data_IF_724284588978
#
_entry.id   IF_724284588978
#
_cell.length_a   1.000
_cell.length_b   1.000
_cell.length_c   1.000
_cell.angle_alpha   90.00
_cell.angle_beta   90.00
_cell.angle_gamma   90.00
#
_symmetry.space_group_name_H-M   'P 1'
#
loop_
_entity.id
_entity.type
_entity.pdbx_description
1 polymer ?
#
# COMPACT_ATOMS: atom_id res chain seq x y z
N UNK A 1 24.83 15.13 -11.63
CA UNK A 1 23.82 14.12 -12.19
C UNK A 1 23.90 12.74 -12.25
N UNK A 2 25.25 12.51 -13.51
CA UNK A 2 25.24 11.51 -13.72
C UNK A 2 25.97 10.86 -12.72
N UNK A 3 26.85 11.06 -12.37
CA UNK A 3 27.63 9.85 -11.51
C UNK A 3 26.82 9.78 -10.19
N UNK A 4 26.28 10.50 -9.17
CA UNK A 4 25.18 10.22 -9.11
C UNK A 4 24.25 9.13 -8.88
N UNK A 5 23.88 9.41 -10.17
CA UNK A 5 22.74 8.08 -10.86
C UNK A 5 23.75 6.88 -10.77
N UNK A 6 24.71 6.77 -11.39
CA UNK A 6 25.26 5.63 -11.62
C UNK A 6 25.88 5.06 -10.55
N UNK A 7 26.07 6.04 -9.34
CA UNK A 7 26.47 5.24 -8.16
C UNK A 7 25.40 4.42 -7.74
N UNK A 8 23.98 5.38 -7.53
CA UNK A 8 22.49 4.76 -7.13
C UNK A 8 22.50 3.21 -7.97
N UNK A 9 22.58 3.30 -9.24
CA UNK A 9 22.13 2.20 -9.73
C UNK A 9 23.31 0.88 -9.20
N UNK A 10 23.97 1.00 -9.13
CA UNK A 10 25.40 0.09 -8.42
C UNK A 10 25.00 0.26 -7.09
N UNK A 11 24.49 0.65 -6.57
CA UNK A 11 24.30 0.64 -5.01
C UNK A 11 22.80 -0.51 -5.07
N UNK A 12 21.96 -0.01 -5.84
CA UNK A 12 21.04 -0.99 -5.92
C UNK A 12 21.07 -2.22 -6.85
N UNK A 13 21.95 -2.44 -7.74
CA UNK A 13 22.36 -3.87 -8.04
C UNK A 13 23.07 -4.88 -7.08
N UNK A 14 24.00 -4.32 -6.30
CA UNK A 14 24.73 -4.65 -5.19
C UNK A 14 24.24 -4.88 -3.70
N UNK A 15 22.72 -3.98 -3.65
CA UNK A 15 21.45 -4.44 -2.64
C UNK A 15 20.88 -5.78 -3.15
N UNK A 16 20.29 -6.19 -4.36
CA UNK A 16 19.97 -7.09 -5.01
C UNK A 16 20.77 -8.45 -4.30
N UNK A 17 22.06 -8.31 -5.02
CA UNK A 17 23.32 -9.53 -5.08
C UNK A 17 23.05 -9.99 -3.43
N UNK A 18 23.13 -8.87 -2.47
CA UNK A 18 23.03 -8.99 -0.71
C UNK A 18 21.96 -9.99 -0.28
N UNK A 19 20.62 -9.33 -0.95
CA UNK A 19 19.14 -9.68 -0.71
C UNK A 19 19.41 -11.17 -1.13
N UNK A 20 19.66 -11.48 -2.42
CA UNK A 20 19.95 -12.65 -3.20
C UNK A 20 20.82 -13.94 -2.13
N UNK A 21 22.06 -13.01 -1.68
CA UNK A 21 23.08 -14.07 -0.47
C UNK A 21 22.25 -14.21 0.47
N UNK A 22 21.49 -13.29 1.33
CA UNK A 22 21.00 -13.29 2.64
C UNK A 22 19.39 -14.70 2.10
N UNK A 23 19.18 -14.63 1.58
CA UNK A 23 17.88 -15.71 0.95
C UNK A 23 18.53 -17.08 0.56
N UNK A 24 19.82 -17.12 -0.35
CA UNK A 24 20.40 -18.31 -0.15
C UNK A 24 21.19 -19.21 1.44
N UNK A 25 21.68 -17.80 2.39
CA UNK A 25 22.02 -18.61 3.39
C UNK A 25 20.69 -18.74 4.22
N UNK A 26 19.27 -18.37 4.08
CA UNK A 26 18.49 -18.67 5.09
C UNK A 26 18.05 -20.04 4.07
N UNK A 27 18.59 -20.08 3.23
CA UNK A 27 17.26 -21.66 2.45
C UNK A 27 18.87 -22.78 3.16
N UNK A 28 19.44 -22.68 3.51
CA UNK A 28 21.06 -23.36 3.29
C UNK A 28 21.04 -23.49 5.38
N UNK A 29 20.78 -22.37 5.92
CA UNK A 29 21.30 -22.48 7.33
C UNK A 29 19.72 -22.39 8.29
N UNK A 30 18.59 -21.74 7.98
CA UNK A 30 17.34 -21.78 8.95
C UNK A 30 16.86 -23.73 8.45
N UNK A 31 16.67 -24.11 9.63
CA UNK A 31 16.83 -25.69 9.95
C UNK A 31 15.04 -25.17 10.66
N UNK A 32 13.83 -25.34 10.07
CA UNK A 32 12.56 -24.76 10.92
C UNK A 32 12.63 -25.68 11.88
N UNK A 33 12.30 -25.73 13.36
CA UNK A 33 11.89 -26.69 14.27
C UNK A 33 10.82 -27.55 13.91
N UNK A 34 10.92 -28.55 14.00
CA UNK A 34 9.81 -29.72 14.02
C UNK A 34 8.60 -29.18 14.71
N UNK A 35 7.49 -28.52 14.94
CA UNK A 35 6.42 -28.42 15.37
C UNK A 35 5.93 -29.16 14.44
N UNK A 36 4.94 -30.01 15.34
CA UNK A 36 4.05 -31.09 14.34
C UNK A 36 2.97 -30.52 13.48
N UNK A 37 4.02 -30.40 12.67
CA UNK A 37 2.81 -29.74 11.30
C UNK A 37 1.77 -30.85 10.85
N UNK A 38 1.93 -31.84 11.21
CA UNK A 38 0.15 -32.58 11.41
C UNK A 38 -0.40 -32.28 12.18
N UNK A 39 -0.36 -31.50 13.17
CA UNK A 39 -1.42 -31.33 14.08
C UNK A 39 -1.69 -29.40 13.71
N UNK A 40 -0.89 -29.09 13.34
CA UNK A 40 -1.08 -27.81 12.80
C UNK A 40 -1.67 -27.52 11.75
N UNK A 41 -1.35 -28.40 10.81
CA UNK A 41 -2.30 -28.64 9.37
C UNK A 41 -3.67 -29.29 9.53
N UNK A 42 -4.24 -29.71 10.77
CA UNK A 42 -5.17 -30.18 10.76
C UNK A 42 -5.90 -29.45 11.17
N UNK A 43 -5.55 -28.12 11.94
CA UNK A 43 -6.17 -27.08 11.94
C UNK A 43 -6.33 -26.04 11.46
N UNK A 44 -5.31 -25.51 10.26
CA UNK A 44 -5.09 -25.18 9.41
C UNK A 44 -4.96 -25.26 7.63
N UNK A 45 -6.13 -26.22 7.39
CA UNK A 45 -6.37 -26.60 6.13
C UNK A 45 -6.59 -25.49 5.50
N UNK A 46 -5.79 -24.36 5.37
CA UNK A 46 -5.45 -23.16 4.24
C UNK A 46 -4.44 -23.74 2.87
N UNK A 47 -4.70 -23.81 1.93
CA UNK A 47 -3.89 -24.04 0.38
C UNK A 47 -3.10 -22.26 0.52
N UNK A 48 -1.90 -23.06 0.84
CA UNK A 48 -0.97 -21.12 0.19
C UNK A 48 -0.54 -20.42 1.47
N UNK A 49 -0.15 -20.95 2.77
CA UNK A 49 0.50 -20.38 3.78
C UNK A 49 2.41 -20.78 3.43
N UNK A 50 2.95 -20.18 3.04
CA UNK A 50 4.53 -19.85 3.19
C UNK A 50 5.20 -20.78 4.00
N UNK A 51 5.93 -21.83 3.33
CA UNK A 51 7.03 -23.00 4.21
C UNK A 51 8.10 -21.70 5.25
N UNK A 52 7.77 -22.52 6.44
CA UNK A 52 9.08 -21.50 7.63
C UNK A 52 10.81 -20.82 6.52
N UNK A 53 10.80 -21.57 5.95
CA UNK A 53 12.07 -21.48 5.18
C UNK A 53 11.49 -19.88 4.11
N UNK A 54 10.29 -20.31 3.25
CA UNK A 54 9.83 -19.07 2.77
C UNK A 54 9.76 -17.77 3.35
N UNK A 55 9.10 -17.98 4.39
CA UNK A 55 8.37 -16.79 5.46
C UNK A 55 9.76 -16.12 6.35
N UNK A 56 10.63 -16.76 6.16
CA UNK A 56 11.70 -16.53 6.68
C UNK A 56 12.71 -15.49 5.83
N UNK A 57 13.01 -16.14 5.00
CA UNK A 57 13.34 -15.49 3.35
C UNK A 57 12.90 -13.92 3.41
N UNK A 58 11.02 -14.16 2.84
CA UNK A 58 10.11 -12.99 3.11
C UNK A 58 10.90 -11.68 4.12
N UNK A 59 10.23 -12.43 5.53
CA UNK A 59 10.72 -11.29 6.46
C UNK A 59 11.78 -10.31 7.13
N UNK A 60 12.88 -11.17 6.42
CA UNK A 60 14.50 -11.26 6.91
C UNK A 60 14.52 -10.01 5.36
N UNK A 61 14.79 -10.50 3.92
CA UNK A 61 14.19 -9.28 2.87
C UNK A 61 14.27 -8.32 3.14
N UNK A 62 12.60 -8.25 3.58
CA UNK A 62 12.03 -6.97 3.71
C UNK A 62 12.98 -5.96 4.94
N UNK A 63 12.70 -6.62 5.84
CA UNK A 63 13.96 -6.05 6.70
C UNK A 63 14.93 -5.38 6.66
N UNK A 64 15.94 -6.50 5.94
CA UNK A 64 17.52 -5.92 5.76
C UNK A 64 17.49 -4.97 4.32
N UNK A 65 16.54 -5.21 3.51
CA UNK A 65 16.49 -4.46 2.11
C UNK A 65 17.09 -2.86 2.12
N UNK A 66 16.43 -1.85 3.85
CA UNK A 66 16.67 -0.91 3.41
C UNK A 66 18.48 -0.42 4.38
N UNK A 67 18.53 -1.72 5.38
CA UNK A 67 19.95 -1.41 5.77
C UNK A 67 20.68 -1.62 4.61
N UNK A 68 20.81 -2.75 3.64
CA UNK A 68 21.74 -3.54 2.80
C UNK A 68 21.24 -2.20 1.91
N UNK A 69 20.82 -1.53 1.10
CA UNK A 69 20.81 -0.13 0.35
C UNK A 69 21.56 1.13 0.82
N UNK A 70 21.24 0.96 2.13
CA UNK A 70 22.23 2.18 2.61
C UNK A 70 23.85 2.05 2.91
N UNK A 71 24.34 0.56 3.15
CA UNK A 71 25.79 0.29 3.26
C UNK A 71 26.20 -0.03 1.92
N UNK A 72 25.06 -0.57 0.79
CA UNK A 72 25.50 -0.76 -0.77
C UNK A 72 25.70 0.66 -1.21
N UNK A 73 25.32 2.04 -0.64
CA UNK A 73 25.00 3.06 -1.03
C UNK A 73 26.84 3.98 -0.74
N UNK A 74 26.43 3.32 1.10
CA UNK A 74 28.05 4.29 1.04
C UNK A 74 29.19 3.49 0.70
N UNK A 75 28.75 2.05 0.58
CA UNK A 75 30.41 1.39 -0.13
C UNK A 75 30.70 1.61 -1.57
N UNK A 76 29.98 1.94 -2.39
CA UNK A 76 29.99 2.15 -4.06
C UNK A 76 30.24 3.96 -3.69
N UNK A 77 29.66 4.52 -3.10
CA UNK A 77 30.32 5.61 -2.96
C UNK A 77 31.55 6.09 -2.36
N UNK A 78 32.03 5.46 -1.50
CA UNK A 78 33.43 5.52 -0.75
C UNK A 78 34.45 4.35 -2.07
N UNK A 79 33.89 3.47 -2.64
CA UNK A 79 35.13 2.76 -3.10
C UNK A 79 34.73 3.03 -4.71
N UNK A 80 33.87 3.70 -5.22
CA UNK A 80 33.87 3.81 -6.60
C UNK A 80 33.55 5.66 -7.02
N UNK A 81 33.08 6.11 -5.95
CA UNK A 81 32.83 7.49 -6.28
C UNK A 81 34.14 8.63 -6.55
N UNK A 82 35.06 8.17 -6.24
CA UNK A 82 36.65 8.81 -6.25
C UNK A 82 37.13 8.57 -7.85
N UNK A 83 36.50 6.96 -8.42
CA UNK A 83 36.87 6.73 -9.42
C UNK A 83 36.21 7.22 -10.81
N UNK A 84 34.73 7.18 -10.23
CA UNK A 84 33.86 7.85 -11.04
C UNK A 84 33.87 9.28 -11.27
N UNK A 85 34.09 9.93 -10.42
CA UNK A 85 34.34 11.75 -10.37
C UNK A 85 35.69 11.93 -11.07
N UNK A 86 36.85 10.92 -11.37
CA UNK A 86 38.06 11.41 -12.75
C UNK A 86 37.76 10.68 -13.53
N UNK A 87 36.86 9.98 -13.94
CA UNK A 87 36.62 8.87 -15.02
C UNK A 87 36.46 9.71 -16.57
N UNK A 88 37.66 9.69 -17.18
CA UNK A 88 37.25 10.43 -18.90
C UNK A 88 36.23 9.54 -19.82
N UNK A 89 35.66 8.47 -18.92
CA UNK A 89 34.62 7.35 -20.13
C UNK A 89 33.29 7.30 -19.44
N UNK A 90 32.70 8.73 -18.30
CA UNK A 90 31.65 8.81 -17.71
C UNK A 90 30.29 8.60 -18.04
N UNK A 91 30.08 8.94 -19.57
CA UNK A 91 29.75 9.03 -20.65
C UNK A 91 28.92 7.30 -21.17
N UNK A 92 30.33 6.86 -21.19
CA UNK A 92 30.14 5.36 -21.89
C UNK A 92 29.04 4.57 -20.77
N UNK A 93 30.03 4.48 -19.39
CA UNK A 93 29.49 4.00 -17.67
C UNK A 93 28.11 4.63 -18.04
N UNK A 94 28.00 5.78 -17.48
CA UNK A 94 26.92 5.96 -17.64
C UNK A 94 25.26 5.56 -18.41
N UNK A 95 26.02 5.09 -19.44
CA UNK A 95 25.25 4.79 -21.02
C UNK A 95 24.96 2.92 -20.09
N UNK A 96 26.07 2.15 -19.68
CA UNK A 96 26.15 0.99 -19.93
C UNK A 96 24.97 0.74 -18.43
N UNK A 97 25.30 1.65 -17.57
CA UNK A 97 24.46 1.77 -15.93
C UNK A 97 22.70 1.92 -16.64
N UNK A 98 22.35 2.94 -17.52
CA UNK A 98 21.42 2.83 -18.21
C UNK A 98 20.96 1.28 -18.99
N UNK A 99 21.26 0.74 -19.63
CA UNK A 99 21.06 -0.30 -20.37
C UNK A 99 21.02 -1.53 -19.15
N UNK A 100 21.89 -1.79 -18.40
CA UNK A 100 21.92 -2.33 -17.58
C UNK A 100 20.87 -2.82 -16.40
N UNK A 101 20.00 -1.50 -16.22
CA UNK A 101 19.15 -0.77 -15.23
C UNK A 101 17.53 -1.47 -16.25
N UNK A 102 17.33 -0.81 -17.64
CA UNK A 102 16.55 -1.60 -18.04
C UNK A 102 16.79 -2.78 -18.58
N UNK A 103 17.61 -3.83 -18.43
CA UNK A 103 17.57 -4.97 -18.94
C UNK A 103 17.55 -5.94 -17.27
N UNK A 104 17.95 -5.31 -16.50
CA UNK A 104 17.79 -6.34 -15.10
C UNK A 104 15.83 -5.40 -14.66
N UNK A 105 15.42 -4.69 -14.89
CA UNK A 105 13.67 -4.64 -14.84
C UNK A 105 13.05 -5.02 -15.81
N UNK A 106 13.79 -5.37 -17.00
CA UNK A 106 12.85 -6.42 -17.55
C UNK A 106 13.29 -7.52 -17.00
N UNK A 107 14.03 -8.14 -17.14
CA UNK A 107 14.49 -9.52 -16.44
C UNK A 107 13.54 -9.77 -15.30
N UNK A 108 13.47 -8.87 -14.51
CA UNK A 108 12.76 -8.80 -13.01
C UNK A 108 11.09 -9.15 -13.24
N UNK A 109 10.52 -7.87 -14.43
CA UNK A 109 8.91 -8.00 -14.70
C UNK A 109 8.61 -9.49 -15.37
N UNK A 110 9.93 -10.12 -16.58
CA UNK A 110 9.50 -11.25 -17.32
C UNK A 110 9.67 -12.51 -15.73
N UNK A 111 10.16 -12.31 -15.09
CA UNK A 111 10.42 -13.31 -14.08
C UNK A 111 9.50 -13.15 -13.24
N UNK A 112 9.49 -12.35 -12.90
CA UNK A 112 7.95 -12.36 -11.76
C UNK A 112 6.67 -12.69 -11.87
N UNK A 113 6.24 -12.17 -13.48
CA UNK A 113 5.28 -12.96 -14.48
C UNK A 113 5.17 -14.36 -14.88
N UNK A 114 6.11 -15.09 -15.28
CA UNK A 114 6.89 -16.32 -15.19
C UNK A 114 6.55 -17.09 -13.68
N UNK A 115 6.84 -16.72 -12.61
CA UNK A 115 6.74 -17.06 -11.67
C UNK A 115 5.53 -16.93 -10.72
N UNK A 116 4.74 -15.99 -10.51
CA UNK A 116 3.67 -15.64 -9.91
C UNK A 116 2.62 -15.34 -10.09
N UNK A 117 1.16 -16.02 -9.76
CA UNK A 117 0.17 -15.13 -10.37
C UNK A 117 0.17 -13.96 -9.95
N UNK A 118 1.29 -12.59 -9.72
CA UNK A 118 1.27 -11.68 -9.64
C UNK A 118 -0.22 -10.88 -10.09
N UNK A 119 -0.83 -10.36 -9.72
CA UNK A 119 -2.11 -9.26 -10.57
C UNK A 119 -3.24 -10.68 -11.20
N UNK A 120 -3.57 -11.80 -10.73
CA UNK A 120 -3.67 -13.12 -11.13
C UNK A 120 -3.98 -12.84 -12.72
N UNK A 121 -3.21 -12.51 -13.19
CA UNK A 121 -2.89 -12.20 -15.11
C UNK A 121 -3.17 -13.59 -15.75
N UNK A 122 -2.37 -14.66 -15.22
CA UNK A 122 -2.12 -16.01 -15.75
C UNK A 122 -3.74 -16.80 -14.81
N UNK A 123 -3.89 -16.61 -14.17
CA UNK A 123 -5.29 -17.01 -13.76
C UNK A 123 -6.89 -16.66 -14.28
N UNK A 124 -6.69 -15.48 -15.07
CA UNK A 124 -7.97 -14.92 -15.90
C UNK A 124 -8.51 -15.20 -17.45
N UNK A 125 -7.62 -16.90 -17.20
CA UNK A 125 -7.60 -17.97 -18.72
C UNK A 125 -9.30 -17.94 -19.66
N UNK A 126 -10.60 -17.53 -18.50
CA UNK A 126 -11.50 -17.62 -18.98
C UNK A 126 -11.60 -15.99 -19.69
N UNK A 127 -10.92 -15.11 -19.87
CA UNK A 127 -11.34 -13.93 -20.68
C UNK A 127 -10.76 -14.17 -21.98
N UNK A 128 -11.39 -14.30 -22.97
CA UNK A 128 -10.89 -14.15 -24.59
C UNK A 128 -9.98 -13.28 -25.28
N UNK A 129 -10.07 -12.18 -24.60
CA UNK A 129 -9.54 -10.61 -24.71
C UNK A 129 -7.67 -10.86 -24.72
N UNK A 130 -7.42 -10.27 -25.78
CA UNK A 130 -5.54 -10.30 -26.19
C UNK A 130 -4.87 -9.78 -24.93
N UNK A 131 -5.26 -8.96 -24.26
CA UNK A 131 -4.59 -8.47 -23.10
C UNK A 131 -3.99 -9.64 -22.09
N UNK A 132 -5.27 -10.83 -21.67
CA UNK A 132 -4.79 -11.63 -20.66
C UNK A 132 -4.17 -12.70 -21.53
N UNK A 133 -4.42 -12.82 -23.11
CA UNK A 133 -3.90 -13.75 -23.63
C UNK A 133 -1.82 -13.92 -23.71
N UNK A 134 -1.85 -12.16 -23.91
CA UNK A 134 -0.47 -12.33 -24.00
C UNK A 134 0.19 -10.97 -22.97
N UNK A 135 0.53 -10.94 -21.35
CA UNK A 135 0.04 -10.14 -20.67
C UNK A 135 2.25 -10.20 -20.57
N UNK A 136 2.72 -10.99 -20.87
CA UNK A 136 3.99 -10.87 -21.09
C UNK A 136 4.68 -10.05 -21.76
N UNK A 137 4.04 -10.04 -23.38
CA UNK A 137 4.39 -9.36 -24.31
C UNK A 137 3.82 -7.75 -24.53
N UNK A 138 2.60 -7.75 -23.33
CA UNK A 138 2.16 -6.49 -23.56
C UNK A 138 3.10 -5.50 -22.45
N UNK A 139 2.99 -6.05 -21.30
CA UNK A 139 4.13 -5.39 -20.22
C UNK A 139 5.51 -5.36 -20.63
N UNK A 140 6.19 -6.43 -21.24
CA UNK A 140 7.90 -6.39 -21.28
C UNK A 140 8.26 -5.56 -22.92
N UNK A 141 7.21 -5.45 -23.52
CA UNK A 141 7.55 -5.00 -24.73
C UNK A 141 6.89 -3.68 -25.75
N UNK A 142 5.54 -3.81 -25.43
CA UNK A 142 4.78 -2.98 -25.68
C UNK A 142 4.51 -1.84 -24.74
N UNK A 143 4.21 -1.96 -23.61
CA UNK A 143 4.37 -0.89 -22.48
C UNK A 143 5.65 -0.18 -22.49
N UNK A 144 6.87 -0.48 -22.41
CA UNK A 144 8.13 0.18 -22.90
C UNK A 144 7.83 1.18 -24.21
N UNK A 145 7.85 0.61 -25.06
CA UNK A 145 7.67 1.38 -26.71
C UNK A 145 6.93 2.56 -26.01
N UNK A 146 5.56 2.36 -26.10
CA UNK A 146 4.51 3.06 -25.67
C UNK A 146 5.06 4.28 -24.48
N UNK A 147 6.06 3.84 -23.40
CA UNK A 147 6.06 5.07 -23.11
C UNK A 147 7.40 5.78 -23.60
N UNK A 148 8.43 5.42 -24.31
CA UNK A 148 9.52 5.59 -25.51
C UNK A 148 9.06 6.83 -26.28
N UNK A 149 8.14 6.62 -26.95
CA UNK A 149 7.06 7.34 -28.21
C UNK A 149 6.20 8.04 -27.27
N UNK A 150 5.59 7.89 -25.96
CA UNK A 150 5.05 8.91 -24.87
C UNK A 150 6.10 10.15 -24.69
N UNK A 151 7.48 9.98 -24.48
CA UNK A 151 8.11 11.10 -24.01
C UNK A 151 8.62 11.65 -25.55
N UNK A 152 9.24 11.42 -26.65
CA UNK A 152 9.05 12.02 -27.55
C UNK A 152 7.87 12.97 -28.21
N UNK A 153 6.53 12.50 -27.87
CA UNK A 153 5.63 13.42 -28.03
C UNK A 153 5.94 14.41 -26.92
N UNK A 154 5.72 15.85 -27.41
CA UNK A 154 5.95 17.08 -26.77
C UNK A 154 4.06 17.45 -26.02
N UNK A 155 4.51 17.58 -24.81
CA UNK A 155 2.81 17.75 -24.36
C UNK A 155 1.93 19.57 -24.84
N UNK A 156 1.00 19.33 -25.71
CA UNK A 156 0.41 20.03 -25.73
C UNK A 156 -1.21 20.83 -24.52
N UNK A 157 -1.30 21.86 -24.91
CA UNK A 157 -2.93 21.72 -24.47
C UNK A 157 -3.50 20.75 -24.92
N UNK A 158 -3.88 20.16 -26.04
CA UNK A 158 -4.93 19.30 -26.41
C UNK A 158 -4.16 18.16 -25.62
N UNK A 159 -3.40 17.31 -25.69
CA UNK A 159 -3.04 16.46 -24.74
C UNK A 159 -3.04 16.54 -23.57
N UNK A 160 -3.32 17.37 -22.76
CA UNK A 160 -3.27 17.87 -21.62
C UNK A 160 -4.48 17.57 -21.57
N UNK A 161 -5.54 18.22 -22.40
CA UNK A 161 -7.03 18.30 -22.11
C UNK A 161 -7.76 16.75 -22.50
N UNK A 162 -7.04 16.48 -23.14
CA UNK A 162 -7.40 14.70 -23.56
C UNK A 162 -6.89 13.81 -22.06
N UNK A 163 -5.83 14.15 -21.58
CA UNK A 163 -5.43 13.21 -20.56
C UNK A 163 -6.49 13.67 -19.02
N UNK A 164 -7.00 14.62 -18.76
CA UNK A 164 -7.79 14.75 -18.16
C UNK A 164 -9.43 14.51 -18.63
N UNK A 165 -9.92 14.61 -19.71
CA UNK A 165 -11.13 13.74 -20.17
C UNK A 165 -10.86 12.22 -20.07
N UNK A 166 -10.31 11.73 -20.80
CA UNK A 166 -10.01 10.28 -20.54
C UNK A 166 -9.49 9.94 -19.01
N UNK A 167 -8.72 10.54 -17.86
CA UNK A 167 -8.84 9.92 -16.88
C UNK A 167 -10.15 9.86 -16.23
N UNK A 168 -10.87 11.30 -16.32
CA UNK A 168 -12.34 11.81 -15.42
C UNK A 168 -13.29 10.28 -16.28
N UNK A 169 -13.55 10.59 -17.35
CA UNK A 169 -14.29 8.84 -18.05
C UNK A 169 -14.12 7.77 -17.44
N UNK A 170 -12.39 7.40 -16.92
CA UNK A 170 -12.40 6.31 -16.55
C UNK A 170 -12.81 6.18 -14.76
N UNK A 171 -12.19 7.31 -14.35
CA UNK A 171 -13.09 6.93 -12.88
C UNK A 171 -14.35 6.58 -13.00
N UNK A 172 -15.18 7.79 -14.12
CA UNK A 172 -16.91 7.88 -13.71
C UNK A 172 -16.82 5.75 -14.11
N UNK A 173 -16.84 5.37 -14.87
CA UNK A 173 -16.59 3.94 -15.26
C UNK A 173 -16.18 3.25 -14.28
N UNK A 174 -15.26 3.15 -12.86
CA UNK A 174 -14.09 2.65 -12.22
C UNK A 174 -15.63 2.39 -10.98
N UNK A 175 -16.19 3.71 -10.95
CA UNK A 175 -17.43 4.27 -10.41
C UNK A 175 -18.36 3.35 -10.79
N UNK A 176 -19.07 3.38 -11.60
CA UNK A 176 -20.44 2.50 -12.24
C UNK A 176 -20.02 0.98 -11.74
N UNK A 177 -18.83 0.54 -12.43
CA UNK A 177 -18.65 -0.82 -12.17
C UNK A 177 -19.16 -1.01 -10.74
N UNK A 178 -18.90 -0.30 -9.76
CA UNK A 178 -19.26 -0.46 -8.03
C UNK A 178 -20.36 -0.45 -7.47
N UNK A 179 -21.35 -0.08 -8.57
CA UNK A 179 -23.36 -0.03 -8.78
C UNK A 179 -23.68 -1.23 -8.73
N UNK A 180 -24.50 -1.62 -7.76
CA UNK A 180 -25.45 -2.61 -7.58
C UNK A 180 -26.08 -2.86 -6.59
N UNK A 181 -27.58 -3.25 -6.53
CA UNK A 181 -28.13 -3.88 -5.72
C UNK A 181 -28.40 -4.97 -5.75
N UNK A 182 -29.77 -5.79 -4.99
CA UNK A 182 -30.03 -7.01 -4.65
C UNK A 182 -30.34 -7.96 -5.72
N UNK A 183 -31.05 -7.13 -6.48
CA UNK A 183 -31.45 -7.63 -8.13
C UNK A 183 -30.99 -7.94 -9.16
N UNK A 184 -30.03 -6.87 -9.28
CA UNK A 184 -28.90 -6.93 -10.43
C UNK A 184 -27.48 -7.99 -10.47
N UNK A 185 -27.25 -8.37 -8.85
CA UNK A 185 -26.12 -8.97 -8.90
C UNK A 185 -26.19 -9.52 -7.50
N UNK A 186 -25.84 -11.54 -7.85
CA UNK A 186 -25.58 -11.95 -6.24
C UNK A 186 -23.78 -12.24 -6.57
N UNK A 187 -22.97 -11.13 -5.97
CA UNK A 187 -21.87 -11.28 -6.32
C UNK A 187 -21.48 -12.39 -4.79
N UNK A 188 -20.74 -13.55 -5.17
CA UNK A 188 -20.63 -14.11 -3.90
C UNK A 188 -20.62 -13.67 -2.63
N UNK A 189 -21.60 -14.04 -1.63
CA UNK A 189 -21.62 -13.55 -0.59
C UNK A 189 -20.28 -13.32 0.40
N UNK A 190 -18.57 -14.42 -0.13
CA UNK A 190 -17.94 -14.49 0.89
C UNK A 190 -16.98 -13.07 1.31
N UNK A 191 -16.83 -12.05 -0.15
CA UNK A 191 -16.22 -10.85 0.19
C UNK A 191 -17.43 -9.62 0.64
N UNK A 192 -18.67 -9.77 0.05
CA UNK A 192 -19.58 -8.48 0.57
C UNK A 192 -19.67 -8.45 2.67
N UNK A 193 -20.16 -9.81 2.92
CA UNK A 193 -20.28 -9.96 3.72
C UNK A 193 -19.70 -9.61 5.02
N UNK A 194 -18.17 -9.70 5.21
CA UNK A 194 -16.83 -9.12 5.82
C UNK A 194 -17.26 -7.67 6.35
N UNK A 195 -17.66 -7.02 5.46
CA UNK A 195 -17.94 -5.59 4.69
C UNK A 195 -18.97 -5.22 5.02
N UNK A 196 -20.42 -5.48 4.22
CA UNK A 196 -21.46 -5.46 5.33
C UNK A 196 -22.14 -5.39 5.98
N UNK A 197 -21.74 -6.49 7.16
CA UNK A 197 -22.74 -7.10 7.97
C UNK A 197 -21.92 -6.03 9.40
N UNK A 198 -20.62 -5.72 9.39
CA UNK A 198 -20.59 -4.57 10.26
C UNK A 198 -21.03 -3.37 10.84
N UNK A 199 -21.15 -3.06 9.84
CA UNK A 199 -22.50 -1.94 9.21
C UNK A 199 -23.38 -1.76 9.96
N UNK A 200 -24.54 -2.83 8.86
CA UNK A 200 -25.53 -3.26 9.47
C UNK A 200 -26.01 -3.32 10.88
N UNK A 201 -25.11 -4.17 11.23
CA UNK A 201 -24.72 -4.55 13.16
C UNK A 201 -24.98 -3.04 13.98
N UNK A 202 -23.52 -2.12 13.59
CA UNK A 202 -23.58 -1.18 14.36
C UNK A 202 -24.83 0.32 14.43
N UNK A 203 -25.69 0.22 13.26
CA UNK A 203 -27.15 0.79 13.01
C UNK A 203 -28.06 -0.05 13.69
N UNK A 204 -28.29 -1.41 13.84
CA UNK A 204 -28.69 -1.93 15.20
C UNK A 204 -28.34 -1.55 16.55
N UNK A 205 -27.42 -0.43 17.27
CA UNK A 205 -26.82 0.08 18.06
C UNK A 205 -26.03 -1.11 18.53
N UNK A 206 -25.05 -2.00 17.84
CA UNK A 206 -23.98 -2.89 18.22
C UNK A 206 -23.27 -2.17 18.35
N UNK A 207 -21.99 -2.74 18.92
CA UNK A 207 -20.71 -1.77 19.44
C UNK A 207 -19.71 -2.56 19.03
N UNK A 208 -18.99 -2.25 17.94
CA UNK A 208 -17.65 -2.92 17.41
C UNK A 208 -16.65 -2.89 18.44
N UNK A 209 -15.73 -4.16 18.56
CA UNK A 209 -14.69 -4.43 19.80
C UNK A 209 -15.64 -5.02 21.10
N UNK A 210 -16.90 -4.73 20.66
CA UNK A 210 -18.02 -4.94 22.33
C UNK A 210 -19.00 -5.93 22.46
N UNK A 211 -19.53 -5.62 21.13
CA UNK A 211 -20.92 -6.63 21.14
C UNK A 211 -20.11 -7.50 19.68
N UNK A 212 -19.55 -7.18 19.00
CA UNK A 212 -19.18 -7.91 17.70
C UNK A 212 -17.72 -7.22 17.10
N UNK A 213 -17.14 -8.94 16.86
CA UNK A 213 -15.92 -8.36 16.26
C UNK A 213 -16.17 -8.02 14.58
N UNK A 214 -15.11 -7.19 14.13
CA UNK A 214 -15.04 -6.88 12.33
C UNK A 214 -13.69 -7.55 11.71
N UNK A 215 -13.58 -8.01 10.74
CA UNK A 215 -12.15 -8.14 9.96
C UNK A 215 -11.22 -7.43 9.97
N UNK A 216 -12.35 -6.04 9.44
CA UNK A 216 -11.47 -4.58 9.03
C UNK A 216 -11.77 -4.23 10.33
N UNK A 217 -10.82 -2.95 10.81
CA UNK A 217 -10.74 -1.78 11.49
C UNK A 217 -12.31 -1.14 12.06
N UNK A 218 -12.13 0.16 12.34
CA UNK A 218 -13.60 0.65 12.60
C UNK A 218 -14.06 1.39 11.63
N UNK A 219 -14.13 1.25 10.42
CA UNK A 219 -14.50 1.58 9.48
C UNK A 219 -16.14 2.07 9.50
N UNK A 220 -16.69 0.82 9.54
CA UNK A 220 -18.17 0.30 10.35
C UNK A 220 -18.72 1.79 11.20
N UNK A 221 -18.24 2.05 11.91
CA UNK A 221 -18.51 3.72 12.36
C UNK A 221 -18.03 4.88 11.75
N UNK A 222 -17.18 4.76 11.04
CA UNK A 222 -17.19 6.03 10.51
C UNK A 222 -18.08 6.26 8.99
N UNK A 223 -18.77 5.11 8.83
CA UNK A 223 -19.71 5.23 7.89
C UNK A 223 -21.17 5.33 8.39
N UNK A 224 -21.43 4.91 9.93
CA UNK A 224 -22.38 5.07 10.82
C UNK A 224 -23.68 6.40 10.23
N UNK A 225 -22.76 7.46 10.60
CA UNK A 225 -23.46 8.49 10.76
C UNK A 225 -24.04 9.15 9.27
N UNK A 226 -23.47 8.24 7.56
CA UNK A 226 -23.51 8.48 6.77
C UNK A 226 -25.00 7.73 6.36
N UNK A 227 -25.11 6.16 7.09
CA UNK A 227 -26.19 5.63 6.73
C UNK A 227 -27.39 5.75 7.92
N UNK A 228 -27.17 6.73 8.96
CA UNK A 228 -27.88 7.20 9.68
C UNK A 228 -29.13 7.93 8.74
N UNK A 229 -28.72 8.46 7.80
CA UNK A 229 -29.12 9.78 7.19
C UNK A 229 -29.78 9.30 6.12
N UNK A 230 -28.89 8.46 5.25
CA UNK A 230 -29.55 7.87 3.84
C UNK A 230 -30.20 6.63 4.15
N UNK A 231 -30.38 5.68 5.00
CA UNK A 231 -30.85 4.55 5.52
C UNK A 231 -29.64 3.63 4.74
N UNK A 232 -29.33 2.05 5.42
CA UNK A 232 -28.47 1.05 4.72
C UNK A 232 -29.25 0.75 4.00
N UNK A 233 -28.87 0.45 2.41
CA UNK A 233 -29.54 -0.61 1.61
C UNK A 233 -28.48 -0.71 0.71
N UNK A 234 -28.23 -2.00 -0.08
CA UNK A 234 -27.05 -2.59 -0.41
C UNK A 234 -26.51 -1.37 -1.87
N UNK A 235 -27.83 -1.12 -2.51
CA UNK A 235 -27.27 0.02 -3.47
C UNK A 235 -26.60 1.52 -2.88
N UNK A 236 -27.42 1.78 -1.27
CA UNK A 236 -26.63 2.76 -0.73
C UNK A 236 -25.03 2.25 -0.25
N UNK A 237 -24.95 1.14 0.23
CA UNK A 237 -23.65 0.88 0.36
C UNK A 237 -22.60 1.07 -0.96
N UNK A 238 -23.02 0.41 -1.70
CA UNK A 238 -22.22 0.23 -2.87
C UNK A 238 -22.10 1.43 -3.54
N UNK A 239 -23.09 3.35 -3.50
CA UNK A 239 -22.71 4.18 -4.22
C UNK A 239 -21.34 4.73 -2.84
N UNK A 240 -21.81 4.60 -1.84
CA UNK A 240 -20.50 5.27 -0.83
C UNK A 240 -19.53 4.35 -0.95
N UNK A 241 -19.29 3.18 -1.36
CA UNK A 241 -17.76 2.62 -1.51
C UNK A 241 -17.56 2.71 -2.87
N UNK A 242 -18.30 2.75 -4.13
CA UNK A 242 -18.14 3.80 -5.21
C UNK A 242 -17.60 5.06 -5.10
N UNK A 243 -17.73 5.89 -4.44
CA UNK A 243 -17.03 7.12 -4.40
C UNK A 243 -15.60 7.18 -3.51
N UNK A 244 -15.76 6.33 -2.47
CA UNK A 244 -14.71 6.01 -2.02
C UNK A 244 -13.28 5.81 -2.72
N UNK A 245 -13.93 4.70 -4.05
CA UNK A 245 -12.59 3.54 -4.56
C UNK A 245 -12.62 5.33 -6.13
N UNK A 246 -13.38 5.72 -6.53
CA UNK A 246 -13.28 6.66 -6.77
C UNK A 246 -12.32 7.89 -7.22
N UNK A 247 -12.79 8.62 -5.68
CA UNK A 247 -11.85 9.27 -4.43
C UNK A 247 -10.59 8.33 -4.80
N UNK A 248 -9.78 7.46 -4.35
CA UNK A 248 -8.50 6.38 -4.02
C UNK A 248 -8.30 6.74 -5.65
N UNK A 249 -8.90 6.48 -6.65
CA UNK A 249 -8.31 6.77 -8.16
C UNK A 249 -8.12 8.23 -9.11
N UNK A 250 -8.89 9.78 -8.06
CA UNK A 250 -8.46 10.89 -8.51
C UNK A 250 -7.21 11.17 -7.44
N UNK A 251 -6.99 10.52 -6.30
CA UNK A 251 -6.10 10.86 -5.55
C UNK A 251 -4.52 10.46 -6.26
N UNK A 252 -4.52 9.38 -6.98
CA UNK A 252 -3.59 8.68 -7.82
C UNK A 252 -3.25 9.86 -8.78
N UNK A 253 -4.37 9.84 -9.56
CA UNK A 253 -4.51 11.14 -11.05
C UNK A 253 -4.21 12.19 -10.12
N UNK A 254 -4.33 13.12 -9.37
CA UNK A 254 -3.88 14.25 -8.48
C UNK A 254 -1.99 14.44 -8.89
N UNK A 255 -1.89 13.08 -8.00
CA UNK A 255 -0.61 12.50 -7.85
C UNK A 255 0.38 12.81 -8.97
N UNK A 256 0.02 11.71 -10.00
CA UNK A 256 0.54 11.89 -11.52
C UNK A 256 0.55 13.17 -12.42
N UNK A 257 -0.65 13.85 -11.85
CA UNK A 257 -0.70 15.57 -12.15
C UNK A 257 0.89 16.14 -11.51
N UNK A 258 0.75 16.22 -10.52
CA UNK A 258 1.85 16.87 -9.89
C UNK A 258 3.46 16.61 -10.16
N UNK A 259 3.17 14.88 -10.23
CA UNK A 259 4.92 14.38 -9.98
C UNK A 259 5.52 14.09 -11.54
N UNK A 260 4.24 14.19 -12.38
CA UNK A 260 5.23 13.64 -14.25
C UNK A 260 5.14 15.33 -15.24
N UNK A 261 5.66 15.65 -15.82
CA UNK A 261 5.67 16.92 -16.12
C UNK A 261 4.67 16.41 -18.04
N UNK A 262 4.76 14.93 -18.15
CA UNK A 262 4.61 14.48 -19.54
C UNK A 262 3.28 13.92 -19.75
N UNK A 263 2.44 14.56 -20.29
CA UNK A 263 0.86 14.50 -20.13
C UNK A 263 0.44 13.14 -20.65
N UNK A 264 1.15 12.49 -21.62
CA UNK A 264 1.11 11.40 -22.40
C UNK A 264 1.60 10.00 -21.42
N UNK A 265 2.69 10.85 -20.38
CA UNK A 265 3.13 9.66 -19.92
C UNK A 265 2.44 9.25 -18.09
N UNK A 266 1.30 10.41 -18.15
CA UNK A 266 0.32 10.54 -16.90
C UNK A 266 -0.29 9.72 -17.36
N UNK A 267 -1.11 10.13 -18.67
CA UNK A 267 -2.00 8.97 -19.77
C UNK A 267 -1.92 7.63 -19.19
N UNK A 268 -0.88 7.21 -19.90
CA UNK A 268 -0.81 5.72 -19.43
C UNK A 268 -0.12 5.46 -18.42
N UNK A 269 0.26 6.12 -17.35
CA UNK A 269 0.86 5.81 -16.18
C UNK A 269 -0.28 5.24 -15.45
N UNK A 270 -1.77 6.38 -15.49
CA UNK A 270 -2.98 6.14 -15.21
C UNK A 270 -3.74 4.82 -15.67
N UNK A 271 -3.71 4.98 -16.58
CA UNK A 271 -4.48 3.71 -17.33
C UNK A 271 -4.21 2.86 -16.83
N UNK A 272 -1.92 2.40 -17.13
CA UNK A 272 -1.56 1.22 -16.27
C UNK A 272 -2.07 0.48 -14.87
N UNK A 273 -1.79 1.89 -14.39
CA UNK A 273 -2.38 1.29 -12.41
C UNK A 273 -3.66 1.12 -12.72
N UNK A 274 -4.91 2.03 -13.15
CA UNK A 274 -6.14 2.00 -12.63
C UNK A 274 -6.25 0.11 -13.56
N UNK A 275 -5.61 0.07 -14.11
CA UNK A 275 -6.16 -1.58 -15.07
C UNK A 275 -5.62 -2.65 -14.02
N UNK A 276 -4.37 -2.66 -13.89
CA UNK A 276 -3.59 -3.74 -13.20
C UNK A 276 -4.15 -3.92 -11.57
N UNK A 277 -4.24 -2.60 -11.01
CA UNK A 277 -4.43 -2.70 -9.84
C UNK A 277 -6.24 -2.83 -9.72
N UNK A 278 -7.54 -2.62 -10.23
CA UNK A 278 -8.26 -2.32 -10.02
C UNK A 278 -9.32 -3.12 -11.00
N UNK A 279 -9.03 -2.80 -12.45
CA UNK A 279 -9.84 -3.11 -13.68
C UNK A 279 -9.58 -4.30 -13.91
N UNK A 280 -8.49 -5.53 -13.94
CA UNK A 280 -8.42 -6.28 -14.56
C UNK A 280 -8.86 -7.26 -13.65
N UNK A 281 -8.83 -7.33 -11.92
CA UNK A 281 -9.29 -7.85 -11.13
C UNK A 281 -11.11 -8.12 -11.32
N UNK A 282 -11.64 -6.59 -11.44
CA UNK A 282 -12.92 -6.82 -11.09
C UNK A 282 -13.49 -7.00 -12.66
N UNK A 283 -13.02 -7.08 -13.82
CA UNK A 283 -13.36 -7.60 -15.10
C UNK A 283 -13.46 -8.84 -14.89
N UNK A 284 -12.54 -9.53 -14.59
CA UNK A 284 -11.96 -10.73 -14.33
C UNK A 284 -13.28 -11.90 -13.46
N UNK A 285 -13.40 -11.20 -12.43
CA UNK A 285 -14.45 -11.98 -11.00
C UNK A 285 -15.83 -10.97 -11.18
N UNK A 286 -15.68 -10.30 -11.88
CA UNK A 286 -17.42 -9.41 -11.21
C UNK A 286 -17.55 -9.12 -10.03
N UNK A 287 -16.81 -9.15 -9.20
CA UNK A 287 -16.88 -9.27 -7.33
C UNK A 287 -16.67 -7.73 -7.11
N UNK A 288 -17.50 -7.15 -6.28
CA UNK A 288 -16.94 -6.14 -5.68
C UNK A 288 -16.10 -6.40 -4.38
N UNK A 289 -14.66 -6.19 -4.33
CA UNK A 289 -14.08 -6.50 -3.70
C UNK A 289 -13.53 -5.44 -2.62
N UNK A 290 -14.80 -4.57 -1.77
CA UNK A 290 -14.48 -3.47 -1.15
C UNK A 290 -14.05 -3.47 0.12
N UNK A 291 -13.64 -5.17 0.59
CA UNK A 291 -12.41 -5.21 1.79
C UNK A 291 -10.92 -4.54 1.28
N UNK A 292 -10.81 -4.83 -0.29
CA UNK A 292 -9.30 -4.10 -0.46
C UNK A 292 -9.50 -2.74 -1.42
N UNK A 293 -10.28 -2.39 -1.92
CA UNK A 293 -10.92 -1.83 -2.68
C UNK A 293 -12.41 -1.15 -2.16
N UNK A 294 -12.35 0.18 -1.44
CA UNK A 294 -11.50 1.30 -0.94
C UNK A 294 -11.40 0.69 0.43
N UNK A 295 -11.38 -0.25 1.13
CA UNK A 295 -11.21 -0.32 2.60
C UNK A 295 -9.74 -0.24 3.20
N UNK A 296 -8.98 -1.09 2.38
CA UNK A 296 -7.54 -0.78 2.37
C UNK A 296 -6.50 0.31 1.59
N UNK A 297 -7.69 0.44 0.85
CA UNK A 297 -6.99 1.63 -0.46
C UNK A 297 -6.99 3.11 -0.11
N UNK A 298 -7.96 3.04 0.23
CA UNK A 298 -8.13 4.73 0.67
C UNK A 298 -7.23 5.90 1.01
N UNK A 299 -6.89 5.67 2.31
CA UNK A 299 -5.54 6.19 2.60
C UNK A 299 -5.12 6.27 2.36
N UNK A 300 -4.17 5.08 2.06
CA UNK A 300 -3.00 5.51 1.14
C UNK A 300 -3.00 6.26 -0.18
N UNK A 301 -4.43 6.07 -0.41
CA UNK A 301 -3.63 7.23 -2.02
C UNK A 301 -4.52 8.76 -1.43
N UNK A 302 -5.14 9.00 -0.30
CA UNK A 302 -4.86 10.08 0.59
C UNK A 302 -3.86 10.89 0.54
N UNK A 303 -3.06 9.66 1.86
CA UNK A 303 -1.83 10.62 2.04
C UNK A 303 -0.64 10.96 1.11
N UNK A 304 -0.59 9.79 0.05
CA UNK A 304 0.20 9.72 -0.84
C UNK A 304 -0.01 11.44 -1.51
N UNK A 305 -1.31 11.74 -1.73
CA UNK A 305 -1.68 12.90 -2.70
C UNK A 305 -1.06 14.32 -1.51
N UNK A 306 -1.67 14.21 0.22
CA UNK A 306 -1.04 14.86 0.69
C UNK A 306 -0.12 15.26 0.78
N UNK A 307 0.81 14.02 1.16
CA UNK A 307 2.21 14.30 1.26
C UNK A 307 3.45 14.78 0.24
N UNK A 308 2.44 14.81 -1.35
CA UNK A 308 3.51 15.20 -2.66
C UNK A 308 2.69 16.97 -2.59
N UNK A 309 1.59 17.13 -1.58
CA UNK A 309 1.48 18.60 -1.85
C UNK A 309 1.92 19.45 -0.94
N UNK A 310 1.99 18.62 0.89
CA UNK A 310 3.25 19.20 1.93
C UNK A 310 4.62 19.12 1.20
N UNK A 311 5.26 18.24 0.23
CA UNK A 311 6.38 18.27 0.10
C UNK A 311 6.71 19.18 -1.39
N UNK A 312 5.87 19.44 -2.57
CA UNK A 312 5.85 20.71 -2.86
C UNK A 312 5.51 22.17 -2.52
N UNK A 313 5.04 21.95 -1.65
CA UNK A 313 4.41 23.82 -1.29
C UNK A 313 4.63 24.48 0.25
N UNK A 314 5.32 23.14 1.20
CA UNK A 314 5.37 23.15 2.72
C UNK A 314 4.31 23.59 3.32
N UNK A 315 3.58 23.80 3.13
CA UNK A 315 2.00 24.11 3.31
C UNK A 315 2.15 23.86 5.21
N UNK A 316 1.96 24.30 6.38
CA UNK A 316 1.89 23.71 7.65
C UNK A 316 0.26 23.03 7.75
N UNK A 317 -0.12 23.34 7.28
CA UNK A 317 -1.60 22.82 7.66
C UNK A 317 -1.98 21.61 6.98
N UNK A 318 -0.82 21.74 5.32
CA UNK A 318 -1.07 19.95 4.76
C UNK A 318 -0.45 18.96 6.11
N UNK A 319 0.62 19.56 6.46
CA UNK A 319 1.23 18.69 7.42
C UNK A 319 0.53 17.86 8.19
N UNK A 320 -0.27 19.32 9.05
CA UNK A 320 -1.04 18.66 10.19
C UNK A 320 -2.11 18.13 9.65
N UNK A 321 -2.96 18.30 8.86
CA UNK A 321 -3.78 17.45 7.62
C UNK A 321 -3.02 16.10 7.22
N UNK A 322 -2.41 15.52 7.37
CA UNK A 322 -1.90 14.33 6.72
C UNK A 322 -1.63 14.12 7.71
N UNK A 323 -0.95 14.15 9.36
CA UNK A 323 -1.21 13.52 10.41
C UNK A 323 -2.45 12.93 11.07
N UNK A 324 -3.64 14.12 10.67
CA UNK A 324 -4.45 13.64 11.35
C UNK A 324 -5.43 12.87 10.40
N UNK A 325 -5.38 12.83 8.90
CA UNK A 325 -5.74 12.07 8.31
C UNK A 325 -4.94 10.40 8.51
N UNK A 326 -3.68 10.17 8.65
CA UNK A 326 -2.87 9.06 8.87
C UNK A 326 -3.16 8.50 10.21
N UNK A 327 -3.57 9.47 11.44
CA UNK A 327 -4.07 8.94 12.47
C UNK A 327 -5.59 8.47 12.34
N UNK A 328 -6.46 9.05 11.59
CA UNK A 328 -8.13 8.12 11.46
C UNK A 328 -7.53 7.02 10.71
N UNK A 329 -6.71 6.46 9.54
CA UNK A 329 -6.52 5.77 9.14
C UNK A 329 -6.00 4.17 9.67
N UNK A 330 -5.33 4.66 10.94
CA UNK A 330 -5.16 3.59 12.14
C UNK A 330 -6.38 3.01 12.56
N UNK A 331 -7.44 4.19 12.92
CA UNK A 331 -8.88 3.86 13.41
C UNK A 331 -9.60 3.04 12.43
N UNK A 332 -9.65 3.07 10.57
CA UNK A 332 -10.10 3.23 9.96
C UNK A 332 -9.88 1.74 9.65
N UNK A 333 -8.78 0.84 9.24
CA UNK A 333 -7.78 -0.46 9.14
C UNK A 333 -6.70 0.08 9.62
N UNK A 334 -6.27 -0.28 10.89
CA UNK A 334 -5.34 -0.86 11.35
C UNK A 334 -4.02 -1.42 10.91
N UNK A 335 -4.23 -2.11 9.49
CA UNK A 335 -3.55 -3.28 9.09
C UNK A 335 -2.83 -2.08 8.24
N UNK A 336 -3.44 -1.54 7.28
CA UNK A 336 -2.96 -0.51 6.24
C UNK A 336 -2.21 0.72 6.75
N UNK A 337 -3.33 1.35 8.20
CA UNK A 337 -3.21 2.42 8.61
C UNK A 337 -1.56 2.74 9.02
N UNK A 338 -1.23 1.53 10.06
CA UNK A 338 -0.03 1.65 10.32
C UNK A 338 0.89 1.55 9.69
N UNK A 339 0.77 0.95 8.40
CA UNK A 339 1.83 1.39 7.75
C UNK A 339 1.89 2.52 6.69
N UNK A 340 0.15 3.25 6.45
CA UNK A 340 0.34 4.68 5.88
C UNK A 340 1.18 5.45 7.13
N UNK A 341 0.61 5.46 8.33
CA UNK A 341 1.09 6.58 9.27
C UNK A 341 3.18 6.05 9.50
N UNK A 342 3.19 4.87 9.54
CA UNK A 342 5.00 4.71 9.41
C UNK A 342 5.44 5.35 8.09
N UNK A 343 5.01 5.24 6.72
CA UNK A 343 5.16 5.90 5.60
C UNK A 343 5.65 7.38 5.72
N UNK A 344 4.41 8.30 6.46
CA UNK A 344 4.43 9.67 6.64
C UNK A 344 5.46 9.98 7.23
N UNK A 345 5.73 9.18 8.54
CA UNK A 345 7.22 9.41 9.38
C UNK A 345 8.38 9.14 8.63
N UNK A 346 8.46 8.23 8.32
CA UNK A 346 9.59 7.79 7.04
C UNK A 346 10.09 8.60 6.01
N UNK A 347 9.01 9.55 5.99
CA UNK A 347 8.96 10.49 4.54
C UNK A 347 9.45 12.04 5.11
N UNK A 348 8.96 11.95 6.27
CA UNK A 348 9.70 13.52 6.92
C UNK A 348 11.16 13.29 7.68
N UNK A 349 11.35 12.18 8.08
CA UNK A 349 12.69 11.72 8.77
C UNK A 349 13.37 11.84 7.38
N UNK A 350 13.57 10.75 6.46
CA UNK A 350 13.87 11.24 5.04
C UNK A 350 14.55 12.35 4.71
N UNK A 351 13.02 13.36 4.74
CA UNK A 351 13.54 14.55 4.34
C UNK A 351 14.62 15.96 5.00
N UNK A 352 14.09 15.64 6.47
CA UNK A 352 14.96 15.82 7.19
C UNK A 352 16.30 15.48 7.26
N UNK A 353 16.54 14.23 7.11
CA UNK A 353 18.04 13.89 6.74
C UNK A 353 18.58 14.84 5.46
N UNK A 354 17.82 14.59 4.29
CA UNK A 354 18.41 15.57 3.26
C UNK A 354 19.34 16.81 3.43
N UNK A 355 18.05 17.68 4.46
CA UNK A 355 18.53 19.06 4.55
C UNK A 355 19.27 19.31 5.91
N UNK A 356 19.64 18.25 7.05
CA UNK A 356 20.19 18.56 8.02
C UNK A 356 22.07 19.03 7.94
N UNK A 357 21.71 20.08 8.08
CA UNK A 357 23.54 20.33 8.29
C UNK A 357 24.15 20.03 9.57
N UNK A 358 23.72 19.84 10.78
CA UNK A 358 23.93 19.03 11.86
C UNK A 358 23.13 18.51 12.73
N UNK A 359 23.31 17.09 13.32
CA UNK A 359 23.16 15.97 13.59
C UNK A 359 22.26 16.34 14.82
N UNK A 360 22.40 17.52 15.80
CA UNK A 360 21.86 17.71 16.81
C UNK A 360 20.24 17.99 16.14
N UNK A 361 20.45 18.99 15.46
CA UNK A 361 19.45 19.48 14.71
C UNK A 361 18.34 18.30 13.85
N UNK A 362 19.18 17.17 13.52
CA UNK A 362 18.28 16.08 12.92
C UNK A 362 17.77 15.60 13.76
N UNK A 363 18.04 15.26 14.77
CA UNK A 363 17.31 14.42 15.78
C UNK A 363 16.18 15.19 16.44
N UNK A 364 16.62 16.20 16.93
CA UNK A 364 15.26 17.25 17.30
C UNK A 364 14.12 17.59 16.33
N UNK A 365 14.57 17.36 15.36
CA UNK A 365 13.22 17.20 14.44
C UNK A 365 12.18 16.12 14.41
N UNK A 366 13.27 15.11 14.29
CA UNK A 366 12.68 13.95 14.18
C UNK A 366 12.22 13.75 15.36
N UNK A 367 12.89 13.44 16.29
CA UNK A 367 11.77 13.48 17.87
C UNK A 367 10.24 14.20 17.66
N UNK A 368 10.02 15.98 17.39
CA UNK A 368 9.38 16.63 17.48
C UNK A 368 8.16 16.19 16.25
N UNK A 369 8.61 15.44 15.57
CA UNK A 369 7.55 15.24 14.13
C UNK A 369 7.13 13.27 14.26
N UNK A 370 7.78 12.86 15.26
CA UNK A 370 7.31 11.37 16.18
C UNK A 370 6.52 11.75 17.02
N UNK A 371 6.79 12.85 18.04
CA UNK A 371 6.28 13.27 19.17
C UNK A 371 4.81 13.69 18.41
N UNK A 372 4.83 14.58 17.69
CA UNK A 372 3.26 15.06 16.89
C UNK A 372 2.30 14.68 16.22
N UNK A 373 2.98 13.10 15.76
CA UNK A 373 2.59 12.08 15.58
C UNK A 373 2.02 10.97 16.42
N UNK A 374 2.57 10.44 17.69
CA UNK A 374 1.94 10.51 18.42
C UNK A 374 0.83 10.86 19.36
N UNK A 375 0.92 12.36 19.48
CA UNK A 375 -0.06 13.01 19.78
C UNK A 375 -1.65 13.36 19.26
N UNK A 376 -1.83 13.08 17.82
CA UNK A 376 -2.50 13.01 17.06
C UNK A 376 -3.27 11.70 16.80
N UNK A 377 -2.38 10.58 16.94
CA UNK A 377 -2.65 9.13 17.25
C UNK A 377 -3.57 8.47 18.46
N UNK A 378 -2.98 9.30 19.26
CA UNK A 378 -3.69 9.25 20.94
C UNK A 378 -5.33 9.93 20.47
N UNK A 379 -4.87 11.16 20.47
CA UNK A 379 -5.79 12.12 20.46
C UNK A 379 -7.19 12.05 19.40
N UNK A 380 -7.18 11.49 18.10
CA UNK A 380 -7.46 11.02 17.42
C UNK A 380 -8.28 9.37 17.69
N UNK A 381 -7.45 8.71 18.42
CA UNK A 381 -8.29 7.48 19.40
C UNK A 381 -8.85 8.05 20.39
N UNK A 382 -8.85 8.56 21.32
CA UNK A 382 -9.57 9.15 22.12
C UNK A 382 -10.94 9.92 21.86
N UNK A 383 -10.72 10.96 20.50
CA UNK A 383 -11.70 11.52 20.40
C UNK A 383 -12.58 10.55 19.75
N UNK A 384 -12.31 9.50 18.87
CA UNK A 384 -13.38 8.06 18.69
C UNK A 384 -14.01 7.95 19.85
N UNK A 385 -12.77 7.09 20.99
CA UNK A 385 -13.71 6.76 22.34
C UNK A 385 -14.84 7.46 22.99
N UNK A 386 -14.36 8.88 23.07
CA UNK A 386 -15.31 9.76 23.90
C UNK A 386 -17.19 9.98 22.74
N UNK A 387 -16.81 9.88 21.13
CA UNK A 387 -17.84 9.53 20.08
C UNK A 387 -18.53 8.68 20.99
N UNK A 388 -17.94 7.72 21.13
CA UNK A 388 -18.18 5.94 21.56
C UNK A 388 -18.72 6.18 22.86
N UNK A 389 -18.33 6.84 23.93
CA UNK A 389 -18.94 7.06 25.29
C UNK A 389 -20.22 7.83 25.42
N UNK A 390 -20.51 9.04 24.68
CA UNK A 390 -21.48 9.58 24.34
C UNK A 390 -22.77 8.62 23.90
N UNK A 391 -22.31 7.72 22.94
CA UNK A 391 -23.47 6.76 22.42
C UNK A 391 -23.76 5.52 23.65
N UNK A 392 -23.16 5.12 24.20
CA UNK A 392 -23.14 3.61 24.64
C UNK A 392 -22.96 3.78 25.83
N UNK A 393 -21.90 4.21 27.00
CA UNK A 393 -21.66 3.53 27.88
C UNK A 393 -21.01 4.40 28.79
N UNK A 394 -21.06 4.31 30.63
CA UNK A 394 -20.05 5.03 31.13
C UNK A 394 -19.05 5.18 30.84
N UNK A 395 -17.93 6.45 31.51
CA UNK A 395 -16.58 6.66 30.83
C UNK A 395 -15.45 5.44 31.32
N UNK A 396 -15.99 5.09 32.48
CA UNK A 396 -15.03 3.92 33.04
C UNK A 396 -14.97 2.46 32.42
N UNK A 397 -15.94 2.27 31.90
CA UNK A 397 -16.01 0.83 31.29
C UNK A 397 -15.24 1.07 29.35
N UNK A 398 -15.39 2.05 29.40
CA UNK A 398 -14.41 3.00 27.63
C UNK A 398 -12.98 2.58 28.01
N UNK A 399 -12.31 3.22 29.23
CA UNK A 399 -11.21 2.83 29.27
C UNK A 399 -10.71 1.69 29.75
N UNK A 400 -11.85 0.97 30.72
CA UNK A 400 -11.50 -0.52 30.72
C UNK A 400 -10.60 -1.26 29.18
N UNK A 401 -12.42 -1.28 28.21
CA UNK A 401 -12.16 -1.74 27.30
C UNK A 401 -11.07 -1.48 26.50
N UNK A 402 -10.58 0.09 26.23
CA UNK A 402 -9.17 0.43 26.36
C UNK A 402 -7.69 -0.32 26.13
N UNK A 403 -8.00 -0.48 27.51
CA UNK A 403 -6.67 -1.38 27.86
C UNK A 403 -6.56 -2.91 28.21
N UNK A 404 -7.87 -3.15 27.83
CA UNK A 404 -7.72 -4.89 28.17
C UNK A 404 -7.65 -5.52 27.00
N UNK A 405 -6.92 -6.70 27.15
CA UNK A 405 -6.18 -7.87 26.49
C UNK A 405 -6.67 -8.31 25.19
N UNK A 406 -8.27 -7.95 25.33
CA UNK A 406 -9.19 -8.34 23.91
C UNK A 406 -9.38 -7.02 22.86
N UNK A 407 -8.71 -5.83 23.17
CA UNK A 407 -8.66 -4.89 21.88
C UNK A 407 -7.29 -5.12 21.49
N UNK A 408 -6.07 -5.78 22.21
CA UNK A 408 -4.99 -5.38 21.54
C UNK A 408 -5.12 -6.75 20.96
N UNK A 409 -5.79 -7.84 21.10
CA UNK A 409 -6.09 -9.29 20.63
C UNK A 409 -7.03 -9.15 19.29
N UNK A 410 -8.30 -8.27 19.46
CA UNK A 410 -9.03 -8.23 18.25
C UNK A 410 -8.56 -7.23 16.91
N UNK A 411 -7.18 -6.06 17.45
CA UNK A 411 -6.80 -5.36 16.60
C UNK A 411 -5.75 -5.82 15.62
N UNK A 412 -6.12 -7.30 15.68
CA UNK A 412 -5.31 -7.99 14.10
C UNK A 412 -3.96 -8.18 15.12
N UNK A 413 -3.39 -8.58 16.24
CA UNK A 413 -2.34 -8.69 16.33
C UNK A 413 -2.34 -10.07 16.82
N UNK A 414 -3.60 -11.24 15.77
CA UNK A 414 -3.57 -12.50 16.34
C UNK A 414 -2.42 -13.30 16.23
N UNK A 415 -1.56 -13.00 14.78
CA UNK A 415 -0.51 -13.68 14.37
C UNK A 415 0.55 -13.82 15.45
N UNK A 416 1.17 -12.20 15.80
CA UNK A 416 2.35 -12.00 16.62
C UNK A 416 1.78 -12.16 17.95
N UNK A 417 0.70 -12.28 18.58
CA UNK A 417 0.61 -13.01 19.84
C UNK A 417 0.61 -14.42 20.33
N UNK A 418 0.04 -15.23 18.86
CA UNK A 418 -0.17 -16.97 18.63
C UNK A 418 1.17 -17.53 18.69
N UNK A 419 2.30 -16.81 18.59
CA UNK A 419 3.86 -16.73 18.26
C UNK A 419 4.09 -17.07 19.45
N UNK A 420 3.74 -15.90 20.77
CA UNK A 420 4.28 -15.86 22.19
C UNK A 420 3.98 -16.91 23.08
N UNK A 421 2.45 -17.14 22.34
CA UNK A 421 2.04 -18.32 23.16
C UNK A 421 2.41 -19.21 23.10
N UNK A 422 3.14 -20.16 21.63
CA UNK A 422 3.84 -20.89 22.07
C UNK A 422 5.31 -21.07 22.59
N UNK A 423 5.33 -19.85 23.03
CA UNK A 423 7.00 -20.05 23.19
C UNK A 423 7.02 -20.13 25.01
N UNK A 424 5.77 -19.39 25.46
CA UNK A 424 5.85 -19.17 26.63
C UNK A 424 4.76 -19.74 27.79
N UNK A 425 4.48 -21.11 27.23
CA UNK A 425 3.90 -22.16 27.78
C UNK A 425 3.15 -21.78 29.24
N UNK A 426 2.30 -20.89 29.37
CA UNK A 426 1.93 -20.85 30.81
C UNK A 426 0.11 -20.53 30.35
N UNK A 427 -0.54 -21.38 31.79
CA UNK A 427 -1.64 -22.05 31.54
C UNK A 427 -2.82 -20.49 31.49
#
# INVERSE_FOLDING_TARGET
MKQEHIIDVISILLTIILLYALILAIKTFYIPTPLDVAELSKIYRVLGTPEPVEFMQYVLSVLCAPIFLWLSYLTTRHLLGKIIDKSSHLESVYFITLVLEVGVLIWIIYKSLQTSEFLYIRGFQGSDSILFLYPLEYSTLIFPILMILGFYVASSKIIKALTWLFSICLIIVIFSFNLFNLENHLPVFHHFNPVFYPVSQILQSKTLLVDLTAQYGLYGHFLEPIFKIFDLTVLNFSIVMALLVAASFYFIFLVLQRTVKNSIIILLGFASISFYNYLAFKMGTGEPYFQYTPIRFFFPCLILYLSVVYFKGRNKNMYYLTFIASSLSLLWNLETGVVVFLSWLLSLMYFELLRATCYNSLIKNMFKDTLIGVVFSVSSSFSMLSTFIYEVVSFLTAVRLFFTKKCFLYWGLRPCLCHLRFTTGIL
#
